data_IF_958308694997
#
_entry.id   IF_958308694997
#
_cell.length_a   1.000
_cell.length_b   1.000
_cell.length_c   1.000
_cell.angle_alpha   90.00
_cell.angle_beta   90.00
_cell.angle_gamma   90.00
#
_symmetry.space_group_name_H-M   'P 1'
#
loop_
_entity.id
_entity.type
_entity.pdbx_description
1 polymer ?
2 non-polymer ?
3 non-polymer ?
4 non-polymer ?
5 non-polymer ?
6 water ?
#
# COMPACT_ATOMS: atom_id res chain seq x y z
N UNK A 1 -10.41 13.36 21.48
CA UNK A 1 -9.01 12.92 21.27
C UNK A 1 -8.57 13.00 19.82
N UNK A 2 -7.43 12.40 19.52
CA UNK A 2 -6.91 12.37 18.16
C UNK A 2 -7.74 11.43 17.28
N UNK A 3 -7.84 11.77 16.00
CA UNK A 3 -8.47 10.88 15.04
C UNK A 3 -7.51 9.73 14.73
N UNK A 4 -8.04 8.65 14.16
CA UNK A 4 -7.29 7.41 14.03
C UNK A 4 -7.06 7.05 12.57
N UNK A 5 -5.83 6.65 12.27
CA UNK A 5 -5.43 6.25 10.93
C UNK A 5 -5.06 4.78 10.92
N UNK A 6 -5.47 4.07 9.86
CA UNK A 6 -5.03 2.70 9.61
C UNK A 6 -4.68 2.54 8.16
N UNK A 7 -3.55 1.89 7.89
CA UNK A 7 -3.20 1.50 6.54
C UNK A 7 -2.35 0.25 6.51
N UNK A 8 -2.46 -0.49 5.41
CA UNK A 8 -1.79 -1.77 5.28
C UNK A 8 -1.07 -1.91 3.94
N UNK A 9 0.03 -2.66 3.94
CA UNK A 9 0.77 -2.96 2.73
C UNK A 9 1.07 -4.45 2.73
N UNK A 10 0.90 -5.11 1.59
CA UNK A 10 1.15 -6.56 1.49
C UNK A 10 2.63 -6.89 1.38
N UNK A 11 3.08 -7.94 2.08
CA UNK A 11 4.42 -8.48 1.86
C UNK A 11 4.44 -9.45 0.68
N UNK A 12 3.86 -9.03 -0.43
CA UNK A 12 3.76 -9.84 -1.65
C UNK A 12 5.00 -9.65 -2.54
N UNK A 13 5.96 -8.89 -2.03
CA UNK A 13 7.18 -8.55 -2.74
C UNK A 13 7.82 -7.41 -1.99
N UNK A 14 8.85 -6.81 -2.57
CA UNK A 14 9.48 -5.64 -1.97
C UNK A 14 8.73 -4.40 -2.45
N UNK A 15 8.39 -3.49 -1.54
CA UNK A 15 7.58 -2.35 -1.92
C UNK A 15 8.28 -1.44 -2.94
N UNK A 16 7.47 -0.80 -3.75
CA UNK A 16 7.95 -0.01 -4.89
C UNK A 16 7.91 1.48 -4.59
N UNK A 17 8.49 2.26 -5.51
CA UNK A 17 8.41 3.71 -5.43
C UNK A 17 6.96 4.14 -5.60
N UNK A 18 6.16 3.29 -6.25
CA UNK A 18 4.74 3.50 -6.33
C UNK A 18 4.08 3.39 -4.96
N UNK A 19 4.42 2.36 -4.21
CA UNK A 19 3.93 2.18 -2.85
C UNK A 19 4.38 3.33 -1.95
N UNK A 20 5.60 3.79 -2.19
CA UNK A 20 6.19 4.85 -1.40
C UNK A 20 5.48 6.17 -1.66
N UNK A 21 5.40 6.55 -2.92
CA UNK A 21 4.79 7.81 -3.30
C UNK A 21 3.30 7.82 -2.97
N UNK A 22 2.64 6.71 -3.22
CA UNK A 22 1.20 6.64 -3.05
C UNK A 22 0.71 6.52 -1.63
N UNK A 23 1.51 5.91 -0.76
CA UNK A 23 1.09 5.62 0.61
C UNK A 23 2.18 5.87 1.65
N UNK A 24 3.22 5.04 1.63
CA UNK A 24 4.17 4.98 2.74
C UNK A 24 4.82 6.32 3.07
N UNK A 25 5.09 7.14 2.05
CA UNK A 25 5.71 8.44 2.28
C UNK A 25 4.86 9.31 3.19
N UNK A 26 3.54 9.20 3.03
CA UNK A 26 2.63 10.01 3.82
C UNK A 26 2.43 9.46 5.25
N UNK A 27 2.66 8.16 5.43
CA UNK A 27 2.61 7.57 6.77
C UNK A 27 3.57 8.33 7.69
N UNK A 28 4.72 8.69 7.15
CA UNK A 28 5.79 9.29 7.94
C UNK A 28 5.40 10.69 8.44
N UNK A 29 4.55 11.35 7.66
CA UNK A 29 4.03 12.66 8.05
C UNK A 29 2.88 12.53 9.04
N UNK A 30 1.97 11.62 8.73
CA UNK A 30 0.73 11.46 9.49
C UNK A 30 0.94 10.98 10.92
N UNK A 31 2.03 10.26 11.17
CA UNK A 31 2.25 9.63 12.47
C UNK A 31 2.29 10.65 13.61
N UNK A 32 2.58 11.90 13.30
CA UNK A 32 2.74 12.93 14.32
C UNK A 32 1.42 13.65 14.65
N UNK A 33 0.44 13.54 13.76
CA UNK A 33 -0.82 14.27 13.90
C UNK A 33 -2.00 13.35 14.26
N UNK A 34 -1.79 12.05 14.14
CA UNK A 34 -2.87 11.08 14.36
C UNK A 34 -2.46 9.88 15.19
N UNK A 35 -3.46 9.17 15.71
CA UNK A 35 -3.27 7.84 16.26
C UNK A 35 -3.19 6.84 15.11
N UNK A 36 -1.99 6.29 14.87
CA UNK A 36 -1.70 5.54 13.65
C UNK A 36 -1.43 4.06 13.86
N UNK A 37 -2.03 3.25 12.99
CA UNK A 37 -1.74 1.82 12.88
C UNK A 37 -1.27 1.54 11.46
N UNK A 38 -0.08 0.99 11.31
CA UNK A 38 0.45 0.62 10.00
C UNK A 38 0.76 -0.85 10.01
N UNK A 39 0.15 -1.58 9.08
CA UNK A 39 0.08 -3.03 9.16
C UNK A 39 0.79 -3.72 8.00
N UNK A 40 1.52 -4.78 8.32
CA UNK A 40 2.05 -5.70 7.34
C UNK A 40 0.99 -6.79 7.15
N UNK A 41 0.24 -6.71 6.07
CA UNK A 41 -0.94 -7.57 5.93
C UNK A 41 -0.62 -8.87 5.19
N UNK A 42 0.01 -9.79 5.92
CA UNK A 42 0.44 -11.04 5.33
C UNK A 42 -0.72 -11.98 4.98
N UNK A 43 -1.86 -11.84 5.65
CA UNK A 43 -3.02 -12.68 5.30
C UNK A 43 -3.62 -12.23 3.97
N UNK A 44 -3.42 -10.97 3.62
CA UNK A 44 -3.84 -10.51 2.29
C UNK A 44 -2.90 -11.07 1.21
N UNK A 45 -1.62 -11.17 1.53
CA UNK A 45 -0.63 -11.57 0.54
C UNK A 45 -0.90 -12.98 0.01
N UNK A 46 -1.37 -13.88 0.88
CA UNK A 46 -1.56 -15.27 0.46
C UNK A 46 -2.85 -15.51 -0.32
N UNK A 47 -3.56 -14.44 -0.70
CA UNK A 47 -4.71 -14.60 -1.58
C UNK A 47 -4.27 -15.09 -2.95
N UNK A 48 -2.97 -14.95 -3.23
CA UNK A 48 -2.34 -15.64 -4.36
C UNK A 48 -1.10 -16.35 -3.85
N UNK A 49 -0.53 -17.24 -4.67
CA UNK A 49 0.64 -18.02 -4.26
C UNK A 49 1.81 -17.15 -3.81
N UNK A 50 2.36 -17.49 -2.65
CA UNK A 50 3.60 -16.91 -2.17
C UNK A 50 4.51 -18.06 -1.78
N UNK A 51 5.76 -18.04 -2.24
CA UNK A 51 6.72 -19.01 -1.76
C UNK A 51 6.94 -18.75 -0.27
N UNK A 52 6.82 -19.79 0.57
CA UNK A 52 6.89 -19.56 2.02
C UNK A 52 8.16 -18.87 2.50
N UNK A 53 9.31 -19.22 1.93
CA UNK A 53 10.57 -18.60 2.31
C UNK A 53 10.59 -17.13 1.92
N UNK A 54 10.14 -16.84 0.70
CA UNK A 54 10.08 -15.47 0.23
C UNK A 54 9.11 -14.64 1.07
N UNK A 55 7.98 -15.23 1.44
CA UNK A 55 6.96 -14.50 2.21
C UNK A 55 7.52 -14.11 3.58
N UNK A 56 8.12 -15.07 4.27
CA UNK A 56 8.76 -14.80 5.56
C UNK A 56 9.77 -13.68 5.44
N UNK A 57 10.56 -13.73 4.37
CA UNK A 57 11.59 -12.72 4.14
C UNK A 57 10.97 -11.36 3.85
N UNK A 58 9.92 -11.34 3.03
CA UNK A 58 9.31 -10.07 2.65
C UNK A 58 8.56 -9.40 3.80
N UNK A 59 8.07 -10.21 4.73
CA UNK A 59 7.43 -9.67 5.94
C UNK A 59 8.44 -8.86 6.75
N UNK A 60 9.65 -9.42 6.93
CA UNK A 60 10.69 -8.73 7.68
C UNK A 60 11.22 -7.51 6.95
N UNK A 61 11.38 -7.64 5.63
CA UNK A 61 11.85 -6.53 4.80
C UNK A 61 10.89 -5.35 4.84
N UNK A 62 9.60 -5.65 4.81
CA UNK A 62 8.60 -4.59 4.85
C UNK A 62 8.63 -3.86 6.19
N UNK A 63 8.76 -4.63 7.27
CA UNK A 63 8.88 -4.05 8.60
C UNK A 63 10.10 -3.13 8.66
N UNK A 64 11.24 -3.63 8.17
CA UNK A 64 12.48 -2.85 8.16
C UNK A 64 12.32 -1.58 7.32
N UNK A 65 11.61 -1.67 6.21
CA UNK A 65 11.45 -0.51 5.34
C UNK A 65 10.49 0.53 5.93
N UNK A 66 9.44 0.06 6.60
CA UNK A 66 8.57 0.94 7.37
C UNK A 66 9.38 1.83 8.31
N UNK A 67 10.29 1.21 9.03
CA UNK A 67 11.14 1.91 9.99
C UNK A 67 12.23 2.73 9.29
N UNK A 68 12.76 2.19 8.21
CA UNK A 68 13.83 2.85 7.49
C UNK A 68 13.38 4.17 6.89
N UNK A 69 12.13 4.25 6.43
CA UNK A 69 11.63 5.49 5.82
C UNK A 69 11.30 6.54 6.88
N UNK A 70 11.27 6.14 8.14
CA UNK A 70 11.14 7.09 9.24
C UNK A 70 9.91 6.96 10.12
N UNK A 71 9.19 5.83 10.03
CA UNK A 71 8.10 5.60 10.96
C UNK A 71 8.67 5.33 12.34
N UNK A 72 8.20 6.09 13.33
CA UNK A 72 8.68 6.02 14.70
C UNK A 72 7.78 5.05 15.48
N UNK A 73 8.35 3.94 15.99
CA UNK A 73 7.52 2.94 16.67
C UNK A 73 6.91 3.43 17.99
N UNK A 74 7.34 4.60 18.45
CA UNK A 74 6.74 5.20 19.65
C UNK A 74 5.61 6.15 19.27
N UNK A 75 5.47 6.48 17.99
CA UNK A 75 4.42 7.39 17.53
C UNK A 75 3.36 6.66 16.71
N UNK A 76 3.68 5.46 16.27
CA UNK A 76 2.75 4.65 15.48
C UNK A 76 2.86 3.19 15.87
N UNK A 77 1.79 2.45 15.65
CA UNK A 77 1.77 1.04 15.96
C UNK A 77 2.03 0.22 14.70
N UNK A 78 3.17 -0.46 14.70
CA UNK A 78 3.61 -1.29 13.58
C UNK A 78 3.47 -2.76 13.94
N UNK A 79 2.71 -3.51 13.14
CA UNK A 79 2.46 -4.91 13.46
C UNK A 79 2.12 -5.76 12.25
N UNK A 80 2.22 -7.07 12.46
CA UNK A 80 1.91 -8.06 11.44
C UNK A 80 0.49 -8.59 11.65
N UNK A 81 -0.30 -8.50 10.58
CA UNK A 81 -1.72 -8.84 10.62
C UNK A 81 -2.04 -10.19 11.25
N UNK A 82 -1.31 -11.24 10.85
CA UNK A 82 -1.60 -12.59 11.33
C UNK A 82 -1.30 -12.79 12.81
N UNK A 83 -0.54 -11.87 13.40
CA UNK A 83 -0.24 -11.97 14.82
C UNK A 83 -1.37 -11.38 15.67
N UNK A 84 -2.43 -10.91 15.00
CA UNK A 84 -3.62 -10.41 15.68
C UNK A 84 -4.85 -11.17 15.16
N UNK A 85 -5.24 -12.27 15.85
CA UNK A 85 -6.34 -13.14 15.40
C UNK A 85 -7.65 -12.41 15.12
N UNK A 86 -7.85 -11.26 15.75
CA UNK A 86 -9.09 -10.50 15.60
C UNK A 86 -9.40 -10.15 14.15
N UNK A 87 -8.36 -10.03 13.32
CA UNK A 87 -8.59 -9.68 11.92
C UNK A 87 -9.32 -10.81 11.20
N UNK A 88 -8.89 -12.05 11.40
CA UNK A 88 -9.58 -13.20 10.83
C UNK A 88 -10.99 -13.39 11.44
N UNK A 89 -11.12 -13.16 12.74
CA UNK A 89 -12.42 -13.26 13.40
C UNK A 89 -13.42 -12.26 12.81
N UNK A 90 -13.01 -10.99 12.76
CA UNK A 90 -13.89 -9.94 12.25
C UNK A 90 -14.13 -10.12 10.75
N UNK A 91 -13.14 -10.63 10.02
CA UNK A 91 -13.30 -10.86 8.59
C UNK A 91 -14.44 -11.86 8.34
N UNK A 92 -14.52 -12.90 9.15
CA UNK A 92 -15.58 -13.88 8.97
C UNK A 92 -16.96 -13.27 9.22
N UNK A 93 -17.09 -12.49 10.28
CA UNK A 93 -18.36 -11.85 10.59
C UNK A 93 -18.78 -10.92 9.47
N UNK A 94 -17.82 -10.18 8.90
CA UNK A 94 -18.15 -9.25 7.82
C UNK A 94 -18.43 -9.98 6.50
N UNK A 95 -17.84 -11.16 6.33
CA UNK A 95 -18.17 -12.02 5.20
C UNK A 95 -19.64 -12.45 5.24
N UNK A 96 -20.19 -12.54 6.44
CA UNK A 96 -21.59 -12.91 6.61
C UNK A 96 -22.52 -11.71 6.43
N UNK A 97 -21.92 -10.52 6.31
CA UNK A 97 -22.67 -9.27 6.14
C UNK A 97 -22.66 -8.84 4.67
N UNK A 98 -21.53 -9.04 4.00
CA UNK A 98 -21.39 -8.64 2.61
C UNK A 98 -22.15 -9.62 1.73
N UNK A 99 -22.62 -9.14 0.58
CA UNK A 99 -23.30 -9.99 -0.39
C UNK A 99 -22.35 -10.44 -1.49
N UNK A 100 -22.57 -11.64 -2.02
CA UNK A 100 -21.68 -12.18 -3.05
C UNK A 100 -21.60 -11.27 -4.26
N UNK A 101 -22.76 -10.70 -4.63
CA UNK A 101 -22.83 -9.80 -5.77
C UNK A 101 -21.92 -8.59 -5.61
N UNK A 102 -21.79 -8.11 -4.38
CA UNK A 102 -20.95 -6.94 -4.12
C UNK A 102 -19.48 -7.27 -4.36
N UNK A 103 -19.07 -8.48 -3.97
CA UNK A 103 -17.69 -8.91 -4.16
C UNK A 103 -17.37 -9.16 -5.63
N UNK A 104 -18.30 -9.77 -6.34
CA UNK A 104 -18.10 -10.10 -7.75
C UNK A 104 -17.97 -8.87 -8.64
N UNK A 105 -18.61 -7.78 -8.24
CA UNK A 105 -18.62 -6.55 -9.05
C UNK A 105 -17.41 -5.68 -8.81
N UNK A 106 -16.57 -6.08 -7.86
CA UNK A 106 -15.37 -5.32 -7.54
C UNK A 106 -14.42 -5.31 -8.73
N UNK A 107 -13.99 -4.12 -9.12
CA UNK A 107 -13.13 -3.95 -10.29
C UNK A 107 -11.84 -4.74 -10.16
N UNK A 108 -11.22 -4.69 -8.98
CA UNK A 108 -9.95 -5.37 -8.77
C UNK A 108 -10.08 -6.89 -8.88
N UNK A 109 -11.22 -7.43 -8.48
CA UNK A 109 -11.44 -8.88 -8.60
C UNK A 109 -11.59 -9.27 -10.06
N UNK A 110 -12.42 -8.53 -10.78
CA UNK A 110 -12.71 -8.83 -12.18
C UNK A 110 -11.46 -8.72 -13.05
N UNK A 111 -10.49 -7.94 -12.58
CA UNK A 111 -9.23 -7.76 -13.29
C UNK A 111 -8.23 -8.86 -12.94
N UNK A 112 -8.04 -9.10 -11.64
CA UNK A 112 -7.07 -10.10 -11.19
C UNK A 112 -7.52 -11.53 -11.47
N UNK A 113 -8.79 -11.70 -11.86
CA UNK A 113 -9.34 -13.03 -12.12
C UNK A 113 -9.52 -13.30 -13.62
N UNK A 114 -9.56 -12.25 -14.42
CA UNK A 114 -9.68 -12.43 -15.87
C UNK A 114 -8.47 -13.19 -16.42
N UNK A 115 -8.73 -14.38 -16.95
CA UNK A 115 -7.69 -15.30 -17.40
C UNK A 115 -7.77 -16.55 -16.55
N UNK A 116 -8.90 -16.69 -15.87
CA UNK A 116 -9.01 -17.33 -14.54
C UNK A 116 -8.11 -18.53 -14.24
N UNK A 117 -8.08 -19.52 -15.12
CA UNK A 117 -7.46 -20.79 -14.78
C UNK A 117 -8.21 -21.32 -13.55
N UNK A 118 -7.66 -21.06 -12.37
CA UNK A 118 -8.37 -21.25 -11.11
C UNK A 118 -8.07 -20.05 -10.21
N UNK A 119 -9.10 -19.62 -9.49
CA UNK A 119 -9.03 -18.44 -8.64
C UNK A 119 -9.29 -18.86 -7.20
N UNK A 120 -8.44 -18.45 -6.26
CA UNK A 120 -8.68 -18.78 -4.86
C UNK A 120 -9.88 -17.99 -4.37
N UNK A 121 -10.60 -18.55 -3.40
CA UNK A 121 -11.74 -17.84 -2.82
C UNK A 121 -11.26 -16.56 -2.14
N UNK A 122 -10.05 -16.60 -1.60
CA UNK A 122 -9.48 -15.46 -0.90
C UNK A 122 -9.37 -14.23 -1.77
N UNK A 123 -9.14 -14.44 -3.06
CA UNK A 123 -9.04 -13.34 -4.00
C UNK A 123 -10.38 -12.64 -4.17
N UNK A 124 -11.46 -13.40 -4.03
CA UNK A 124 -12.81 -12.84 -4.07
C UNK A 124 -13.17 -12.17 -2.74
N UNK A 125 -12.72 -12.75 -1.62
CA UNK A 125 -13.21 -12.38 -0.31
C UNK A 125 -12.25 -11.55 0.54
N UNK A 126 -11.17 -11.02 -0.03
CA UNK A 126 -10.26 -10.22 0.78
C UNK A 126 -10.84 -8.84 1.14
N UNK A 127 -11.79 -8.30 0.36
CA UNK A 127 -12.33 -7.00 0.79
C UNK A 127 -12.95 -6.97 2.19
N UNK A 128 -13.75 -7.98 2.57
CA UNK A 128 -14.21 -7.95 3.97
C UNK A 128 -13.08 -8.11 5.00
N UNK A 129 -11.98 -8.76 4.63
CA UNK A 129 -10.81 -8.82 5.49
C UNK A 129 -10.19 -7.43 5.62
N UNK A 130 -10.13 -6.71 4.50
CA UNK A 130 -9.67 -5.33 4.51
C UNK A 130 -10.60 -4.45 5.35
N UNK A 131 -11.90 -4.68 5.23
CA UNK A 131 -12.86 -3.92 6.02
C UNK A 131 -12.64 -4.19 7.50
N UNK A 132 -12.38 -5.45 7.85
CA UNK A 132 -12.07 -5.78 9.24
C UNK A 132 -10.80 -5.06 9.71
N UNK A 133 -9.75 -5.09 8.87
CA UNK A 133 -8.48 -4.41 9.18
C UNK A 133 -8.73 -2.98 9.64
N UNK A 134 -9.61 -2.29 8.92
CA UNK A 134 -9.92 -0.88 9.17
C UNK A 134 -10.86 -0.69 10.36
N UNK A 135 -11.98 -1.39 10.35
CA UNK A 135 -13.05 -1.15 11.31
C UNK A 135 -12.69 -1.56 12.75
N UNK A 136 -11.77 -2.51 12.88
CA UNK A 136 -11.37 -2.99 14.20
C UNK A 136 -10.79 -1.91 15.11
N UNK A 137 -10.23 -0.86 14.51
CA UNK A 137 -9.49 0.15 15.29
C UNK A 137 -10.24 1.50 15.35
N UNK A 138 -11.53 1.47 15.06
CA UNK A 138 -12.37 2.68 15.06
C UNK A 138 -11.71 3.76 14.23
N UNK A 139 -11.25 3.34 13.06
CA UNK A 139 -10.47 4.18 12.15
C UNK A 139 -11.31 5.29 11.53
N UNK A 140 -10.76 6.50 11.54
CA UNK A 140 -11.39 7.65 10.92
C UNK A 140 -10.92 7.88 9.49
N UNK A 141 -9.62 7.66 9.28
CA UNK A 141 -8.98 8.03 8.03
C UNK A 141 -8.12 6.88 7.51
N UNK A 142 -8.24 6.58 6.22
CA UNK A 142 -7.50 5.50 5.60
C UNK A 142 -6.68 6.00 4.42
N UNK A 143 -5.37 6.24 4.62
CA UNK A 143 -4.51 6.72 3.54
C UNK A 143 -4.11 5.60 2.56
N UNK A 144 -4.53 5.74 1.31
CA UNK A 144 -4.30 4.72 0.29
C UNK A 144 -4.06 5.34 -1.08
N UNK A 145 -3.68 4.51 -2.04
CA UNK A 145 -3.60 4.92 -3.43
C UNK A 145 -4.97 4.82 -4.07
N UNK A 146 -5.08 5.32 -5.30
CA UNK A 146 -6.35 5.40 -6.01
C UNK A 146 -7.02 4.04 -6.20
N UNK A 147 -6.22 2.98 -6.34
CA UNK A 147 -6.75 1.67 -6.69
C UNK A 147 -7.58 1.03 -5.57
N UNK A 148 -7.48 1.58 -4.36
CA UNK A 148 -8.19 1.06 -3.20
C UNK A 148 -9.46 1.85 -2.86
N UNK A 149 -9.79 2.82 -3.69
CA UNK A 149 -10.94 3.68 -3.44
C UNK A 149 -12.25 2.91 -3.32
N UNK A 150 -12.51 1.99 -4.25
CA UNK A 150 -13.74 1.21 -4.24
C UNK A 150 -13.81 0.30 -3.02
N UNK A 151 -12.66 -0.19 -2.57
CA UNK A 151 -12.60 -1.04 -1.39
C UNK A 151 -13.02 -0.28 -0.13
N UNK A 152 -12.63 0.98 -0.04
CA UNK A 152 -13.00 1.81 1.11
C UNK A 152 -14.48 2.12 1.08
N UNK A 153 -15.03 2.28 -0.13
CA UNK A 153 -16.45 2.53 -0.30
C UNK A 153 -17.25 1.30 0.18
N UNK A 154 -16.77 0.11 -0.15
CA UNK A 154 -17.42 -1.11 0.32
C UNK A 154 -17.34 -1.20 1.84
N UNK A 155 -16.17 -0.86 2.38
CA UNK A 155 -15.97 -0.88 3.83
C UNK A 155 -16.97 0.01 4.54
N UNK A 156 -17.25 1.17 3.95
CA UNK A 156 -18.21 2.11 4.52
C UNK A 156 -19.62 1.52 4.48
N UNK A 157 -19.96 0.86 3.37
CA UNK A 157 -21.25 0.20 3.24
C UNK A 157 -21.44 -0.91 4.26
N UNK A 158 -20.39 -1.71 4.46
CA UNK A 158 -20.46 -2.81 5.41
C UNK A 158 -20.61 -2.31 6.83
N UNK A 159 -19.91 -1.23 7.15
CA UNK A 159 -19.96 -0.64 8.49
C UNK A 159 -21.37 -0.12 8.77
N UNK A 160 -21.96 0.55 7.80
CA UNK A 160 -23.32 1.08 7.92
C UNK A 160 -24.35 -0.03 8.03
N UNK A 161 -24.18 -1.08 7.22
CA UNK A 161 -25.09 -2.23 7.26
C UNK A 161 -25.11 -2.86 8.64
N UNK A 162 -23.91 -3.11 9.17
CA UNK A 162 -23.78 -3.67 10.51
C UNK A 162 -24.43 -2.74 11.53
N UNK A 163 -24.12 -1.45 11.44
CA UNK A 163 -24.64 -0.47 12.38
C UNK A 163 -26.18 -0.44 12.40
N UNK A 164 -26.80 -0.49 11.23
CA UNK A 164 -28.26 -0.41 11.15
C UNK A 164 -28.94 -1.75 11.42
N UNK A 165 -28.25 -2.85 11.14
CA UNK A 165 -28.82 -4.17 11.38
C UNK A 165 -28.78 -4.54 12.86
N UNK A 166 -27.69 -4.19 13.54
CA UNK A 166 -27.47 -4.61 14.93
C UNK A 166 -27.44 -3.45 15.92
N UNK A 167 -26.84 -2.34 15.53
CA UNK A 167 -26.68 -1.19 16.42
C UNK A 167 -25.37 -0.48 16.18
N UNK A 168 -25.35 0.83 16.45
CA UNK A 168 -24.19 1.66 16.17
C UNK A 168 -22.94 1.18 16.91
N UNK A 169 -21.94 0.75 16.16
CA UNK A 169 -20.71 0.22 16.72
C UNK A 169 -19.50 0.79 16.01
N UNK A 170 -19.58 0.85 14.69
CA UNK A 170 -18.43 1.23 13.86
C UNK A 170 -18.39 2.71 13.53
N UNK A 171 -17.18 3.26 13.50
CA UNK A 171 -16.94 4.54 12.86
C UNK A 171 -16.93 4.34 11.36
N UNK A 172 -17.56 5.25 10.62
CA UNK A 172 -17.54 5.21 9.16
C UNK A 172 -16.25 5.86 8.66
N UNK A 173 -15.30 5.07 8.13
CA UNK A 173 -14.01 5.63 7.75
C UNK A 173 -14.05 6.40 6.44
N UNK A 174 -13.06 7.25 6.22
CA UNK A 174 -12.93 8.02 4.99
C UNK A 174 -11.56 7.80 4.36
N UNK A 175 -11.54 7.64 3.05
CA UNK A 175 -10.29 7.47 2.33
C UNK A 175 -9.54 8.80 2.26
N UNK A 176 -8.22 8.73 2.35
CA UNK A 176 -7.38 9.87 2.01
C UNK A 176 -6.41 9.50 0.90
N UNK A 177 -6.75 9.95 -0.31
CA UNK A 177 -5.94 9.65 -1.49
C UNK A 177 -5.18 10.90 -1.88
N UNK A 178 -3.84 10.81 -1.96
CA UNK A 178 -3.05 12.02 -2.22
C UNK A 178 -3.41 12.67 -3.55
N UNK A 179 -3.29 14.00 -3.62
CA UNK A 179 -3.61 14.72 -4.85
C UNK A 179 -2.63 14.39 -5.97
N UNK A 180 -1.38 14.11 -5.61
CA UNK A 180 -0.37 13.71 -6.57
C UNK A 180 0.23 12.36 -6.22
N UNK A 181 0.44 11.52 -7.24
CA UNK A 181 1.14 10.27 -7.07
C UNK A 181 0.28 9.12 -6.55
N UNK A 182 -1.04 9.26 -6.66
CA UNK A 182 -1.96 8.24 -6.16
C UNK A 182 -2.01 7.03 -7.09
N UNK A 183 -1.42 7.15 -8.27
CA UNK A 183 -1.35 6.04 -9.21
C UNK A 183 -0.13 6.15 -10.13
N UNK A 184 1.03 5.78 -9.60
CA UNK A 184 2.25 5.71 -10.39
C UNK A 184 2.09 4.56 -11.41
N UNK A 185 2.47 4.79 -12.65
CA UNK A 185 2.21 3.79 -13.69
C UNK A 185 3.41 2.86 -13.86
N UNK A 186 3.15 1.69 -14.42
CA UNK A 186 4.20 0.75 -14.79
C UNK A 186 5.19 1.38 -15.77
N UNK A 187 6.46 1.04 -15.65
CA UNK A 187 7.49 1.55 -16.54
C UNK A 187 7.40 0.91 -17.92
N UNK A 188 6.88 -0.31 -17.99
CA UNK A 188 6.82 -1.05 -19.26
C UNK A 188 5.46 -0.99 -19.93
N UNK A 189 4.43 -0.64 -19.17
CA UNK A 189 3.08 -0.48 -19.70
C UNK A 189 2.41 0.71 -19.01
N UNK A 190 2.60 1.93 -19.54
CA UNK A 190 2.13 3.16 -18.87
C UNK A 190 0.61 3.29 -18.72
N UNK A 191 -0.15 2.28 -19.16
CA UNK A 191 -1.61 2.29 -18.98
C UNK A 191 -2.04 1.40 -17.81
N UNK A 192 -1.08 0.69 -17.21
CA UNK A 192 -1.32 -0.05 -15.98
C UNK A 192 -0.56 0.60 -14.82
N UNK A 193 -1.08 0.45 -13.62
CA UNK A 193 -0.38 0.97 -12.45
C UNK A 193 0.85 0.12 -12.16
N UNK A 194 1.80 0.69 -11.44
CA UNK A 194 2.96 -0.04 -10.97
C UNK A 194 2.53 -0.98 -9.84
N UNK A 195 2.89 -2.26 -9.93
CA UNK A 195 2.49 -3.25 -8.93
C UNK A 195 3.68 -4.10 -8.50
N UNK A 196 3.87 -4.29 -7.21
CA UNK A 196 5.09 -4.95 -6.72
C UNK A 196 5.08 -6.44 -7.05
N UNK A 197 3.91 -6.97 -7.44
CA UNK A 197 3.78 -8.37 -7.82
C UNK A 197 3.77 -8.57 -9.34
N UNK A 198 4.11 -7.52 -10.10
CA UNK A 198 4.19 -7.66 -11.55
C UNK A 198 5.17 -8.77 -11.92
N UNK A 199 4.78 -9.67 -12.84
CA UNK A 199 5.73 -10.73 -13.24
C UNK A 199 6.97 -10.18 -13.95
N UNK A 200 6.88 -8.96 -14.48
CA UNK A 200 8.01 -8.31 -15.14
C UNK A 200 8.71 -7.33 -14.18
N UNK A 201 9.93 -7.66 -13.72
CA UNK A 201 10.61 -6.78 -12.76
C UNK A 201 10.92 -5.39 -13.33
N UNK A 202 10.90 -5.25 -14.65
CA UNK A 202 11.18 -3.97 -15.28
C UNK A 202 10.02 -2.98 -15.09
N UNK A 203 8.87 -3.50 -14.68
CA UNK A 203 7.67 -2.68 -14.53
C UNK A 203 7.77 -1.74 -13.32
N UNK A 204 8.59 -2.12 -12.34
CA UNK A 204 8.66 -1.40 -11.08
C UNK A 204 10.10 -1.16 -10.62
N UNK A 205 10.26 -0.16 -9.75
CA UNK A 205 11.50 0.04 -9.02
C UNK A 205 11.21 -0.21 -7.55
N UNK A 206 11.90 -1.18 -6.94
CA UNK A 206 11.72 -1.42 -5.50
C UNK A 206 12.64 -0.51 -4.72
N UNK A 207 12.30 -0.27 -3.46
CA UNK A 207 13.11 0.60 -2.61
C UNK A 207 14.49 -0.02 -2.35
N UNK A 208 14.66 -1.29 -2.71
CA UNK A 208 15.93 -1.99 -2.50
C UNK A 208 16.73 -2.21 -3.79
N UNK A 209 16.25 -1.70 -4.92
CA UNK A 209 17.00 -1.82 -6.17
C UNK A 209 18.33 -1.06 -6.08
N UNK A 210 19.40 -1.65 -6.61
CA UNK A 210 20.69 -0.97 -6.61
C UNK A 210 20.81 -0.02 -7.80
N UNK A 211 21.87 0.77 -7.82
CA UNK A 211 22.01 1.86 -8.79
C UNK A 211 21.99 1.36 -10.25
N UNK A 212 22.77 0.32 -10.53
CA UNK A 212 22.81 -0.26 -11.88
C UNK A 212 21.42 -0.66 -12.33
N UNK A 213 20.68 -1.29 -11.43
CA UNK A 213 19.36 -1.82 -11.73
C UNK A 213 18.37 -0.69 -12.01
N UNK A 214 18.45 0.37 -11.22
CA UNK A 214 17.55 1.51 -11.41
C UNK A 214 17.84 2.21 -12.74
N UNK A 215 19.12 2.36 -13.05
CA UNK A 215 19.54 2.94 -14.32
C UNK A 215 18.98 2.14 -15.50
N UNK A 216 19.11 0.82 -15.43
CA UNK A 216 18.56 -0.05 -16.48
C UNK A 216 17.07 0.11 -16.64
N UNK A 217 16.34 0.06 -15.53
CA UNK A 217 14.87 0.08 -15.57
C UNK A 217 14.32 1.41 -16.07
N UNK A 218 14.94 2.51 -15.68
CA UNK A 218 14.51 3.82 -16.17
C UNK A 218 14.86 3.95 -17.66
N UNK A 219 16.02 3.45 -18.05
CA UNK A 219 16.45 3.50 -19.45
C UNK A 219 15.45 2.78 -20.36
N UNK A 220 14.96 1.62 -19.90
CA UNK A 220 14.07 0.81 -20.73
C UNK A 220 12.60 1.18 -20.56
N UNK A 221 12.32 2.20 -19.75
CA UNK A 221 10.96 2.69 -19.58
C UNK A 221 10.37 3.06 -20.93
N UNK A 222 9.14 2.63 -21.19
CA UNK A 222 8.50 2.85 -22.47
C UNK A 222 8.14 4.31 -22.66
N UNK A 223 8.50 4.85 -23.82
CA UNK A 223 8.19 6.22 -24.19
C UNK A 223 7.71 6.29 -25.63
N UNK A 224 7.27 7.46 -26.06
CA UNK A 224 6.89 7.70 -27.44
C UNK A 224 8.12 8.04 -28.28
N UNK A 225 7.90 8.34 -29.56
CA UNK A 225 8.99 8.66 -30.48
C UNK A 225 9.06 10.15 -30.80
N UNK A 226 8.24 10.95 -30.11
CA UNK A 226 8.11 12.38 -30.38
C UNK A 226 9.35 13.16 -29.93
N UNK A 227 10.05 12.64 -28.92
CA UNK A 227 11.31 13.23 -28.48
C UNK A 227 11.21 14.52 -27.67
N UNK A 228 10.00 14.91 -27.30
CA UNK A 228 9.78 16.14 -26.52
C UNK A 228 9.28 15.83 -25.11
N UNK A 229 9.90 16.47 -24.13
CA UNK A 229 9.56 16.24 -22.72
C UNK A 229 8.51 17.22 -22.24
N UNK A 230 7.25 16.81 -22.33
CA UNK A 230 6.15 17.59 -21.77
C UNK A 230 5.04 16.67 -21.29
N UNK A 231 4.25 17.15 -20.36
CA UNK A 231 3.20 16.34 -19.75
C UNK A 231 1.95 16.28 -20.63
N UNK A 232 1.58 15.06 -21.00
CA UNK A 232 0.35 14.81 -21.75
C UNK A 232 -0.05 13.35 -21.49
N UNK A 233 -0.96 13.16 -20.54
CA UNK A 233 -1.30 11.83 -20.05
C UNK A 233 -1.91 10.94 -21.12
N UNK A 234 -2.64 11.53 -22.06
CA UNK A 234 -3.29 10.77 -23.11
C UNK A 234 -2.34 10.41 -24.26
N UNK A 235 -1.56 11.39 -24.71
CA UNK A 235 -0.71 11.22 -25.88
C UNK A 235 0.70 10.73 -25.51
N UNK A 236 1.11 10.99 -24.27
CA UNK A 236 2.47 10.68 -23.83
C UNK A 236 2.46 10.10 -22.42
N UNK A 237 1.79 8.95 -22.23
CA UNK A 237 1.62 8.41 -20.88
C UNK A 237 2.93 8.00 -20.22
N UNK A 238 3.87 7.48 -21.00
CA UNK A 238 5.16 7.07 -20.47
C UNK A 238 5.97 8.24 -19.93
N UNK A 239 6.16 9.25 -20.77
CA UNK A 239 6.94 10.42 -20.37
C UNK A 239 6.22 11.20 -19.27
N UNK A 240 4.89 11.19 -19.30
CA UNK A 240 4.10 11.86 -18.28
C UNK A 240 4.29 11.22 -16.91
N UNK A 241 4.30 9.89 -16.88
CA UNK A 241 4.53 9.14 -15.66
C UNK A 241 5.93 9.41 -15.11
N UNK A 242 6.93 9.40 -15.98
CA UNK A 242 8.31 9.69 -15.56
C UNK A 242 8.44 11.10 -15.02
N UNK A 243 7.73 12.04 -15.65
CA UNK A 243 7.72 13.42 -15.17
C UNK A 243 7.09 13.50 -13.77
N UNK A 244 6.01 12.75 -13.57
CA UNK A 244 5.33 12.73 -12.29
C UNK A 244 6.23 12.17 -11.17
N UNK A 245 6.99 11.13 -11.49
CA UNK A 245 7.92 10.53 -10.53
C UNK A 245 9.06 11.50 -10.23
N UNK A 246 9.63 12.09 -11.28
CA UNK A 246 10.69 13.08 -11.17
C UNK A 246 10.23 14.21 -10.25
N UNK A 247 9.03 14.70 -10.53
CA UNK A 247 8.46 15.85 -9.82
C UNK A 247 8.27 15.58 -8.33
N UNK A 248 7.60 14.50 -7.99
CA UNK A 248 7.27 14.23 -6.58
C UNK A 248 8.50 13.85 -5.76
N UNK A 249 9.52 13.30 -6.43
CA UNK A 249 10.74 12.90 -5.73
C UNK A 249 11.78 14.03 -5.64
N UNK A 250 11.73 14.98 -6.57
CA UNK A 250 12.72 16.06 -6.61
C UNK A 250 12.22 17.34 -5.94
N UNK A 251 10.90 17.51 -5.89
CA UNK A 251 10.30 18.71 -5.34
C UNK A 251 9.98 19.74 -6.43
N UNK A 252 10.58 19.57 -7.60
CA UNK A 252 10.30 20.44 -8.74
C UNK A 252 8.91 20.16 -9.28
N UNK A 253 8.24 21.20 -9.77
CA UNK A 253 6.93 21.04 -10.38
C UNK A 253 7.12 20.51 -11.80
N UNK A 254 6.08 19.89 -12.35
CA UNK A 254 6.14 19.37 -13.71
C UNK A 254 6.48 20.50 -14.68
N UNK A 255 5.85 21.64 -14.46
CA UNK A 255 6.02 22.80 -15.32
C UNK A 255 7.49 23.24 -15.31
N UNK A 256 8.11 23.21 -14.14
CA UNK A 256 9.52 23.56 -14.01
C UNK A 256 10.42 22.58 -14.77
N UNK A 257 10.10 21.29 -14.66
CA UNK A 257 10.89 20.24 -15.32
C UNK A 257 10.80 20.35 -16.84
N UNK A 258 9.60 20.67 -17.33
CA UNK A 258 9.40 20.86 -18.76
C UNK A 258 10.32 21.94 -19.30
N UNK A 259 10.48 23.02 -18.53
CA UNK A 259 11.37 24.10 -18.92
C UNK A 259 12.83 23.67 -18.85
N UNK A 260 13.18 23.01 -17.75
CA UNK A 260 14.55 22.55 -17.54
C UNK A 260 15.03 21.64 -18.68
N UNK A 261 14.11 20.90 -19.29
CA UNK A 261 14.45 19.92 -20.31
C UNK A 261 13.99 20.36 -21.70
N UNK A 262 13.70 21.64 -21.87
CA UNK A 262 13.39 22.19 -23.17
C UNK A 262 14.58 22.05 -24.10
N UNK A 263 14.36 21.45 -25.26
CA UNK A 263 15.42 21.25 -26.22
C UNK A 263 16.35 20.11 -25.85
N UNK A 264 15.89 19.24 -24.95
CA UNK A 264 16.67 18.10 -24.49
C UNK A 264 16.00 16.80 -24.89
N UNK A 265 16.77 15.71 -24.93
CA UNK A 265 16.26 14.42 -25.35
C UNK A 265 15.89 13.52 -24.18
N UNK A 266 15.25 12.39 -24.49
CA UNK A 266 14.81 11.45 -23.47
C UNK A 266 15.99 10.76 -22.78
N UNK A 267 17.11 10.64 -23.50
CA UNK A 267 18.29 9.98 -22.99
C UNK A 267 18.84 10.63 -21.74
N UNK A 268 19.04 11.95 -21.80
CA UNK A 268 19.59 12.68 -20.67
C UNK A 268 18.53 12.83 -19.57
N UNK A 269 17.27 12.95 -19.98
CA UNK A 269 16.17 13.03 -19.04
C UNK A 269 16.06 11.76 -18.20
N UNK A 270 16.19 10.61 -18.85
CA UNK A 270 16.12 9.34 -18.16
C UNK A 270 17.34 9.11 -17.28
N UNK A 271 18.51 9.52 -17.76
CA UNK A 271 19.74 9.38 -17.00
C UNK A 271 19.69 10.21 -15.73
N UNK A 272 19.10 11.40 -15.83
CA UNK A 272 18.95 12.28 -14.68
C UNK A 272 17.94 11.70 -13.68
N UNK A 273 16.81 11.24 -14.18
CA UNK A 273 15.76 10.69 -13.32
C UNK A 273 16.29 9.51 -12.52
N UNK A 274 17.07 8.65 -13.17
CA UNK A 274 17.66 7.51 -12.49
C UNK A 274 18.45 7.95 -11.26
N UNK A 275 19.25 9.00 -11.39
CA UNK A 275 20.07 9.47 -10.28
C UNK A 275 19.21 10.13 -9.20
N UNK A 276 18.13 10.78 -9.59
CA UNK A 276 17.20 11.34 -8.61
C UNK A 276 16.62 10.23 -7.75
N UNK A 277 16.21 9.15 -8.40
CA UNK A 277 15.66 8.00 -7.68
C UNK A 277 16.72 7.38 -6.78
N UNK A 278 17.91 7.16 -7.33
CA UNK A 278 19.02 6.58 -6.57
C UNK A 278 19.36 7.41 -5.32
N UNK A 279 19.47 8.72 -5.47
CA UNK A 279 19.81 9.57 -4.32
C UNK A 279 18.69 9.57 -3.28
N UNK A 280 17.45 9.46 -3.75
CA UNK A 280 16.31 9.35 -2.84
C UNK A 280 16.39 8.08 -1.99
N UNK A 281 16.72 6.96 -2.63
CA UNK A 281 16.70 5.66 -1.96
C UNK A 281 17.92 5.43 -1.08
N UNK A 282 18.97 6.21 -1.30
CA UNK A 282 20.24 5.96 -0.64
C UNK A 282 20.14 5.93 0.90
N UNK A 283 19.57 6.97 1.51
CA UNK A 283 19.51 6.93 2.98
C UNK A 283 18.52 5.88 3.50
N UNK A 284 17.46 5.62 2.72
CA UNK A 284 16.49 4.59 3.09
C UNK A 284 17.17 3.22 3.18
N UNK A 285 17.98 2.89 2.18
CA UNK A 285 18.64 1.60 2.12
C UNK A 285 19.65 1.43 3.25
N UNK A 286 20.35 2.51 3.60
CA UNK A 286 21.31 2.43 4.70
C UNK A 286 20.61 2.08 6.01
N UNK A 287 19.50 2.75 6.30
CA UNK A 287 18.76 2.49 7.53
C UNK A 287 18.11 1.11 7.50
N UNK A 288 17.70 0.67 6.31
CA UNK A 288 17.12 -0.66 6.13
C UNK A 288 18.09 -1.76 6.57
N UNK A 289 19.34 -1.66 6.11
CA UNK A 289 20.34 -2.67 6.44
C UNK A 289 20.62 -2.71 7.94
N UNK A 290 20.47 -1.57 8.59
CA UNK A 290 20.61 -1.51 10.04
C UNK A 290 19.54 -2.37 10.73
N UNK A 291 18.29 -2.17 10.35
CA UNK A 291 17.17 -2.88 10.96
C UNK A 291 17.17 -4.38 10.68
N UNK A 292 17.62 -4.77 9.49
CA UNK A 292 17.67 -6.18 9.13
C UNK A 292 18.73 -6.93 9.94
N UNK A 293 19.65 -6.19 10.56
CA UNK A 293 20.76 -6.78 11.31
C UNK A 293 20.50 -6.90 12.81
N UNK A 294 19.34 -6.42 13.27
CA UNK A 294 19.10 -6.27 14.71
C UNK A 294 17.92 -7.08 15.24
N UNK A 295 18.00 -7.43 16.52
CA UNK A 295 16.88 -8.03 17.23
C UNK A 295 15.81 -7.00 17.54
N UNK A 296 16.16 -5.71 17.45
CA UNK A 296 15.22 -4.67 17.82
C UNK A 296 14.04 -4.62 16.84
N UNK A 297 14.25 -5.12 15.63
CA UNK A 297 13.16 -5.21 14.66
C UNK A 297 12.04 -6.11 15.20
N UNK A 298 12.42 -7.26 15.73
CA UNK A 298 11.44 -8.18 16.30
C UNK A 298 10.75 -7.60 17.52
N UNK A 299 11.50 -6.85 18.33
CA UNK A 299 10.94 -6.28 19.55
C UNK A 299 9.89 -5.22 19.23
N UNK A 300 10.12 -4.44 18.17
CA UNK A 300 9.15 -3.46 17.71
C UNK A 300 7.84 -4.14 17.29
N UNK A 301 7.96 -5.20 16.50
CA UNK A 301 6.78 -5.93 16.04
C UNK A 301 6.07 -6.65 17.19
N UNK A 302 6.82 -7.15 18.16
CA UNK A 302 6.23 -7.76 19.35
C UNK A 302 5.32 -6.76 20.07
N UNK A 303 5.85 -5.57 20.32
CA UNK A 303 5.12 -4.56 21.07
C UNK A 303 3.92 -4.04 20.30
N UNK A 304 4.08 -3.92 18.99
CA UNK A 304 3.00 -3.47 18.13
C UNK A 304 1.82 -4.44 18.13
N UNK A 305 2.13 -5.73 18.05
CA UNK A 305 1.10 -6.76 18.03
C UNK A 305 0.38 -6.82 19.38
N UNK A 306 1.13 -6.59 20.45
CA UNK A 306 0.59 -6.53 21.79
C UNK A 306 -0.47 -5.44 21.88
N UNK A 307 -0.11 -4.25 21.41
CA UNK A 307 -1.01 -3.09 21.40
C UNK A 307 -2.23 -3.34 20.51
N UNK A 308 -1.98 -3.80 19.30
CA UNK A 308 -3.06 -4.05 18.34
C UNK A 308 -4.05 -5.11 18.85
N UNK A 309 -3.53 -6.17 19.48
CA UNK A 309 -4.38 -7.20 20.05
C UNK A 309 -5.32 -6.68 21.13
N UNK A 310 -4.83 -5.75 21.96
CA UNK A 310 -5.65 -5.21 23.03
C UNK A 310 -6.84 -4.44 22.47
N UNK A 311 -6.59 -3.63 21.45
CA UNK A 311 -7.64 -2.82 20.86
C UNK A 311 -8.61 -3.67 20.02
N UNK A 312 -8.06 -4.52 19.18
CA UNK A 312 -8.86 -5.29 18.22
C UNK A 312 -9.67 -6.40 18.88
N UNK A 313 -9.13 -7.01 19.92
CA UNK A 313 -9.84 -8.09 20.59
C UNK A 313 -11.06 -7.54 21.33
N UNK A 314 -10.97 -6.32 21.82
CA UNK A 314 -12.11 -5.68 22.47
C UNK A 314 -13.21 -5.39 21.46
N UNK A 315 -12.84 -4.96 20.26
CA UNK A 315 -13.83 -4.67 19.23
C UNK A 315 -14.50 -5.96 18.77
N UNK A 316 -13.74 -7.05 18.68
CA UNK A 316 -14.32 -8.34 18.35
C UNK A 316 -15.37 -8.75 19.40
N UNK A 317 -15.08 -8.50 20.67
CA UNK A 317 -16.03 -8.81 21.73
C UNK A 317 -17.33 -8.05 21.50
N UNK A 318 -17.22 -6.78 21.13
CA UNK A 318 -18.41 -5.96 20.90
C UNK A 318 -19.19 -6.42 19.68
N UNK A 319 -18.48 -6.80 18.63
CA UNK A 319 -19.12 -7.32 17.42
C UNK A 319 -19.89 -8.60 17.72
N UNK A 320 -19.25 -9.53 18.43
CA UNK A 320 -19.88 -10.78 18.80
C UNK A 320 -21.13 -10.54 19.64
N UNK A 321 -21.02 -9.60 20.59
CA UNK A 321 -22.13 -9.27 21.45
C UNK A 321 -23.31 -8.73 20.65
N UNK A 322 -23.01 -7.91 19.65
CA UNK A 322 -24.05 -7.34 18.79
C UNK A 322 -24.74 -8.40 17.93
N UNK A 323 -23.98 -9.38 17.46
CA UNK A 323 -24.54 -10.42 16.59
C UNK A 323 -25.12 -11.59 17.37
N UNK A 324 -24.76 -11.71 18.65
CA UNK A 324 -25.24 -12.78 19.49
C UNK A 324 -24.36 -14.03 19.51
N UNK A 325 -23.15 -13.91 18.97
CA UNK A 325 -22.18 -15.01 18.99
C UNK A 325 -21.69 -15.27 20.41
N UNK A 326 -21.30 -16.51 20.68
CA UNK A 326 -20.70 -16.87 21.95
C UNK A 326 -21.62 -16.75 23.15
N UNK A 327 -21.07 -16.26 24.25
CA UNK A 327 -21.79 -16.13 25.51
C UNK A 327 -21.60 -14.72 26.09
N UNK A 328 -22.49 -14.35 27.00
CA UNK A 328 -22.42 -13.04 27.65
C UNK A 328 -21.14 -12.89 28.45
X LIG B 1 0.39 -6.23 -5.38
X LIG B 1 0.96 -6.17 -6.76
X LIG B 1 0.82 -7.44 -4.59
X LIG B 1 -1.07 -5.90 -5.33
X LIG B 1 0.83 -3.47 -4.73
X LIG B 1 2.06 -2.86 -5.37
X LIG B 1 -0.53 -3.25 -5.35
X LIG B 1 1.15 -5.04 -4.58
X LIG B 1 -0.28 -3.33 -2.10
X LIG B 1 0.44 -3.92 -0.91
X LIG B 1 -1.41 -4.09 -2.76
X LIG B 1 0.84 -2.95 -3.21
X LIG B 1 -0.89 -1.92 -1.65
X LIG B 1 -0.30 -1.12 -0.63
X LIG B 1 -0.70 0.30 -1.01
X LIG B 1 0.12 1.09 -1.87
X LIG B 1 -2.16 0.71 -1.14
X LIG B 1 -2.45 1.84 -0.31
X LIG B 1 -2.20 1.12 -2.59
X LIG B 1 -3.21 2.09 -2.88
X LIG B 1 -0.80 1.69 -2.78
X LIG B 1 -0.36 1.46 -4.16
X LIG B 1 -0.20 0.29 -4.81
X LIG B 1 0.24 0.55 -6.08
X LIG B 1 0.34 1.88 -6.21
X LIG B 1 0.71 2.86 -7.23
X LIG B 1 1.10 2.47 -8.46
X LIG B 1 0.68 4.18 -6.98
X LIG B 1 0.31 4.64 -5.78
X LIG B 1 -0.06 3.82 -4.78
X LIG B 1 -0.05 2.48 -4.94
X LIG B 1 -0.68 -1.38 0.36
X LIG B 1 0.79 -1.23 -0.63
X LIG B 1 -0.93 -0.24 -1.94
X LIG B 1 -2.83 -0.14 -0.94
X LIG B 1 -3.38 2.08 -0.41
X LIG B 1 -2.33 0.22 -3.22
X LIG B 1 -4.07 1.71 -2.67
X LIG B 1 -0.84 2.77 -2.59
X LIG B 1 -0.37 -0.69 -4.40
X LIG B 1 1.36 3.17 -9.15
X LIG B 1 1.14 1.49 -8.69
X LIG B 1 0.30 5.71 -5.61
X LIG C 1 -2.36 -4.26 -4.68
X LIG D 1 13.90 6.78 -25.62
X LIG D 1 13.17 6.76 -24.41
X LIG D 1 15.38 6.44 -25.41
X LIG D 1 16.10 7.59 -25.04
X LIG D 1 15.62 5.34 -24.38
X LIG D 1 16.94 5.45 -23.88
X LIG D 1 15.76 6.07 -26.37
X LIG D 1 15.81 7.89 -24.16
X LIG D 1 15.48 4.36 -24.83
X LIG D 1 14.90 5.43 -23.55
X LIG D 1 17.25 6.38 -23.99
X LIG E 1 -5.03 -8.37 -1.92
X LIG E 1 -5.34 -7.53 -0.71
X LIG E 1 -5.21 -6.13 -0.69
X LIG E 1 -4.78 -5.27 -1.74
X LIG E 1 -4.79 -3.98 -1.29
X LIG E 1 -4.37 -3.00 -1.89
X LIG E 1 -5.38 -4.00 0.07
X LIG E 1 -5.49 -5.34 0.45
X LIG E 1 -4.46 -3.25 1.01
X LIG E 1 -3.01 -3.67 0.99
X LIG E 1 -5.08 -3.25 2.40
X LIG E 1 -5.50 -4.38 3.15
X LIG E 1 -5.98 -3.92 4.35
X LIG E 1 -5.88 -2.53 4.41
X LIG E 1 -6.25 -1.57 5.42
X LIG E 1 -6.04 -0.21 5.24
X LIG E 1 -5.45 0.27 4.01
X LIG E 1 -5.11 -0.67 2.99
X LIG E 1 -5.32 -2.07 3.20
X LIG E 1 -4.06 -8.30 -2.14
X LIG E 1 -5.50 -8.07 -2.61
X LIG E 1 -5.27 -9.32 -1.74
X LIG E 1 -5.62 -7.95 0.02
X LIG E 1 -6.19 -3.55 -0.28
X LIG E 1 -4.47 -2.34 0.71
X LIG E 1 -2.54 -3.11 0.43
X LIG E 1 -2.95 -4.61 0.66
X LIG E 1 -2.64 -3.62 1.92
X LIG E 1 -5.46 -5.29 2.87
X LIG E 1 -6.32 -4.44 5.02
X LIG E 1 -6.65 -1.91 6.29
X LIG E 1 -6.29 0.40 5.91
X LIG E 1 -5.33 1.17 3.87
X LIG E 1 -4.69 -0.33 2.10
#
# INVERSE_FOLDING_TARGET
GMKTIFSGIQPSGVITIGNYIGALRQFVELQHEYNCYFCIVDQHAITVWQDPHELRQNIRRLAALYLAVGIDPTQATLFIQSEVPAHAQAAWMLQCIVYIGELERMTQFKEKSAGKEAVSAGLLTYPPLMAADILLYNTDIVPVGEDQKQHIELTRDLAERFNKRYGELFTIPEARIPKVGARIMSLVDPTKKMSKSDPNPKAYITLLDDAKTIEKKIKSAVTDSEGTIRYDKEAKPGISNLLNIYSTLSGQSIEELERQYEGKGYGVFKADLAQVVIETLRPIQERYHHWMESEELDRVLDEGAEKANRVASEMVRKMEQAMGLGRRR
ATP PG O1G O2G O3G PB O1B O2B O3B PA O1A O2A O3A O5' C5' C4' O4' C3' O3' C2' O2' C1' N9 C8 N7 C5 C6 N6 N1 C2 N3 C4 H5'1 H5'2 H4' H3' HO3' H2' HO2' H1' H8 HN61 HN62 H2
MG MG
GOL C1 O1 C2 O2 C3 O3 H2 HO2 H31 H32 HO3
5BX C01 N02 C03 N04 C05 O06 C07 O08 C09 C10 C11 C12 N13 C14 C15 C16 C17 C18 C19 H011 H013 H012 H021 H071 H091 H103 H101 H102 H121 H131 H151 H161 H171 H181
#
